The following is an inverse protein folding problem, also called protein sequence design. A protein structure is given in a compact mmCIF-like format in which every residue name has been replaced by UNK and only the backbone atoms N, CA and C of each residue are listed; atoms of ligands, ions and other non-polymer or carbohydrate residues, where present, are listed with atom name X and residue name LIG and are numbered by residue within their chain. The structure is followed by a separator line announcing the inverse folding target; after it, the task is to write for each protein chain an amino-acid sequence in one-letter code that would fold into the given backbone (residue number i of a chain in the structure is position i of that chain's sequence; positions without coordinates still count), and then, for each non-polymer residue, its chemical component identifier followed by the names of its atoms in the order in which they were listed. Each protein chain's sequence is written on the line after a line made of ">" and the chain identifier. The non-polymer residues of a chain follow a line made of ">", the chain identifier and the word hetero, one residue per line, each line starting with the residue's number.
data_IF_187299425661
#
_entry.id   IF_187299425661
#
_cell.length_a   1.000
_cell.length_b   1.000
_cell.length_c   1.000
_cell.angle_alpha   90.00
_cell.angle_beta   90.00
_cell.angle_gamma   90.00
#
_symmetry.space_group_name_H-M   'P 1'
#
loop_
_entity.id
_entity.type
_entity.pdbx_description
1 polymer ?
#
# COMPACT_ATOMS: atom_id res chain seq x y z
N UNK A 1 6.68 92.03 12.27
CA UNK A 1 6.06 91.24 11.32
C UNK A 1 7.25 89.66 11.38
N UNK A 2 6.72 88.73 11.57
CA UNK A 2 6.97 87.28 11.70
C UNK A 2 6.61 86.67 11.16
N UNK A 3 6.62 86.03 10.39
CA UNK A 3 5.92 85.17 9.03
C UNK A 3 6.31 83.35 9.96
N UNK A 4 5.42 82.45 10.01
CA UNK A 4 5.96 81.59 10.68
C UNK A 4 5.72 79.97 9.66
N UNK A 5 7.16 79.94 8.94
CA UNK A 5 6.77 78.33 8.45
C UNK A 5 6.46 77.20 8.89
N UNK A 6 5.35 76.80 9.09
CA UNK A 6 4.67 75.13 9.41
C UNK A 6 5.28 74.34 8.18
N UNK A 7 6.42 73.46 8.56
CA UNK A 7 6.62 72.35 8.16
C UNK A 7 5.89 70.84 8.49
N UNK A 8 5.17 70.26 7.43
CA UNK A 8 4.28 69.24 7.23
C UNK A 8 5.38 67.76 7.32
N UNK A 9 4.61 67.14 8.28
CA UNK A 9 6.45 65.83 8.57
C UNK A 9 4.99 64.61 7.64
N UNK A 10 5.61 64.65 6.63
CA UNK A 10 4.66 63.65 5.59
C UNK A 10 5.45 61.92 6.38
N UNK A 11 4.57 61.50 6.40
CA UNK A 11 4.76 59.81 7.01
C UNK A 11 4.65 58.85 5.60
N UNK A 12 6.15 58.30 5.45
CA UNK A 12 6.05 57.34 4.68
C UNK A 12 5.70 55.80 5.02
N UNK A 13 4.78 55.49 4.31
CA UNK A 13 4.70 54.70 4.91
C UNK A 13 5.63 53.42 3.90
N UNK A 14 6.51 53.09 4.60
CA UNK A 14 7.55 51.77 4.16
C UNK A 14 6.59 50.16 4.29
N UNK A 15 5.99 49.83 3.09
CA UNK A 15 5.38 48.83 3.05
C UNK A 15 6.51 47.32 2.22
N UNK A 16 6.96 47.04 3.61
CA UNK A 16 7.81 45.85 3.75
C UNK A 16 7.49 44.20 3.19
N UNK A 17 7.51 44.68 1.65
CA UNK A 17 6.79 42.91 0.96
C UNK A 17 8.23 42.37 1.64
N UNK A 18 7.62 41.26 2.50
CA UNK A 18 8.44 39.75 2.42
C UNK A 18 8.23 38.98 1.88
N UNK A 19 8.71 38.11 1.25
CA UNK A 19 9.29 37.35 0.28
C UNK A 19 8.33 36.16 0.95
N UNK A 20 7.38 35.69 0.35
CA UNK A 20 6.86 34.19 0.15
C UNK A 20 7.87 33.36 0.25
N UNK A 21 8.24 32.74 1.06
CA UNK A 21 8.75 31.57 0.96
C UNK A 21 8.49 30.30 0.50
N UNK A 22 7.93 30.21 -0.83
CA UNK A 22 7.67 28.94 -1.58
C UNK A 22 8.73 27.63 -0.67
N UNK A 23 7.99 27.46 0.05
CA UNK A 23 8.57 25.85 0.34
C UNK A 23 8.29 24.82 -0.25
N UNK A 24 9.47 24.69 -1.46
CA UNK A 24 9.63 24.00 -1.93
C UNK A 24 9.39 22.03 -1.79
N UNK A 25 8.47 21.58 -1.77
CA UNK A 25 8.15 20.01 -1.43
C UNK A 25 9.39 19.27 -2.08
N UNK A 26 10.03 18.86 -0.54
CA UNK A 26 10.91 18.26 -1.14
C UNK A 26 10.41 16.66 -1.96
N UNK A 27 10.89 16.24 -2.71
CA UNK A 27 10.39 15.24 -3.46
C UNK A 27 10.62 13.74 -2.33
N UNK A 28 9.42 13.50 -2.20
CA UNK A 28 8.96 12.18 -1.08
C UNK A 28 10.45 11.34 -1.37
N UNK A 29 10.83 10.69 -0.87
CA UNK A 29 12.20 9.44 -1.40
C UNK A 29 11.52 8.19 -2.07
N UNK A 30 11.60 7.48 -2.80
CA UNK A 30 10.91 6.53 -3.47
C UNK A 30 11.31 5.28 -1.95
N UNK A 31 9.82 5.33 -1.52
CA UNK A 31 10.12 4.23 -0.44
C UNK A 31 10.47 3.31 -0.36
N UNK A 32 11.28 2.27 0.80
CA UNK A 32 12.52 1.55 0.76
C UNK A 32 11.76 0.41 0.24
N UNK A 33 12.54 -0.20 -1.14
CA UNK A 33 12.23 -1.55 -1.86
C UNK A 33 11.77 -2.57 -0.99
N UNK A 34 10.84 -3.09 -1.27
CA UNK A 34 10.09 -3.79 -0.06
C UNK A 34 10.45 -5.62 -1.02
N UNK A 35 10.49 -6.49 -0.20
CA UNK A 35 10.68 -7.84 -0.98
C UNK A 35 9.42 -8.09 -1.79
N UNK A 36 9.21 -8.57 -2.56
CA UNK A 36 7.82 -9.29 -3.20
C UNK A 36 8.06 -10.61 -1.89
N UNK A 37 5.83 -10.64 -1.23
CA UNK A 37 5.91 -11.82 -0.85
C UNK A 37 6.00 -13.05 -1.38
N UNK A 38 5.72 -13.08 -2.39
CA UNK A 38 5.43 -14.39 -3.39
C UNK A 38 6.27 -14.19 -4.34
N UNK A 39 7.13 -15.13 -4.72
CA UNK A 39 8.50 -15.24 -6.06
C UNK A 39 6.96 -15.23 -7.16
N UNK A 40 5.76 -14.22 -7.77
CA UNK A 40 5.30 -13.74 -8.71
C UNK A 40 5.84 -13.34 -9.37
N UNK A 41 5.88 -13.36 -10.67
CA UNK A 41 6.54 -12.68 -11.94
C UNK A 41 5.52 -11.43 -12.07
N UNK A 42 4.29 -11.62 -11.30
CA UNK A 42 3.19 -10.37 -11.93
C UNK A 42 2.47 -10.20 -10.87
N UNK A 43 1.55 -8.59 -10.72
CA UNK A 43 0.42 -8.86 -10.30
C UNK A 43 -0.46 -8.71 -11.47
N UNK A 44 -1.51 -9.86 -10.26
CA UNK A 44 -2.78 -9.84 -11.70
C UNK A 44 -4.19 -8.88 -11.01
N UNK A 45 -4.16 -8.41 -9.90
CA UNK A 45 -5.25 -7.00 -9.15
C UNK A 45 -4.81 -6.47 -8.81
N UNK A 46 -4.55 -5.32 -9.65
CA UNK A 46 -4.04 -4.24 -8.57
C UNK A 46 -5.28 -3.10 -7.60
N UNK A 47 -4.47 -2.52 -7.05
CA UNK A 47 -4.95 -1.77 -5.72
C UNK A 47 -5.71 -0.51 -6.57
N UNK A 48 -7.16 -0.40 -6.08
CA UNK A 48 -7.89 0.82 -6.72
C UNK A 48 -9.61 0.17 -7.22
N UNK A 49 -9.98 0.95 -7.60
CA UNK A 49 -11.27 0.89 -8.27
C UNK A 49 -11.21 -0.79 -9.41
N UNK A 50 -12.14 -1.24 -9.06
CA UNK A 50 -11.94 -2.10 -9.89
C UNK A 50 -13.71 -2.78 -10.40
N UNK A 51 -14.23 -3.10 -11.80
CA UNK A 51 -15.20 -4.45 -11.72
C UNK A 51 -14.72 -5.54 -11.81
N UNK A 52 -14.91 -6.64 -11.59
CA UNK A 52 -15.01 -7.90 -12.12
C UNK A 52 -16.09 -8.45 -12.17
N UNK A 53 -16.43 -8.56 -13.83
CA UNK A 53 -17.20 -9.59 -14.03
C UNK A 53 -17.62 -10.93 -13.61
N UNK A 54 -18.75 -10.97 -13.19
CA UNK A 54 -19.06 -12.38 -12.91
C UNK A 54 -18.08 -12.45 -11.76
N UNK A 55 -18.30 -11.68 -10.79
CA UNK A 55 -17.47 -11.75 -9.43
C UNK A 55 -17.70 -10.70 -8.52
N UNK A 56 -19.64 -10.92 -8.34
CA UNK A 56 -20.04 -9.20 -7.32
C UNK A 56 -19.74 -9.29 -6.01
N UNK A 57 -18.73 -10.84 -5.07
CA UNK A 57 -18.41 -10.48 -4.18
C UNK A 57 -16.96 -9.96 -4.19
N UNK A 58 -16.28 -9.94 -5.04
CA UNK A 58 -14.75 -9.23 -5.04
C UNK A 58 -14.98 -7.69 -4.38
N UNK A 59 -15.89 -7.23 -4.34
CA UNK A 59 -15.87 -5.31 -4.29
C UNK A 59 -15.58 -4.86 -5.65
N UNK A 60 -16.08 -3.48 -5.51
CA UNK A 60 -15.74 -2.49 -6.13
C UNK A 60 -14.54 -1.70 -6.16
N UNK A 61 -13.53 -1.91 -4.79
CA UNK A 61 -12.34 -1.27 -4.65
C UNK A 61 -11.38 -2.62 -4.04
N UNK A 62 -10.53 -2.42 -4.68
CA UNK A 62 -9.26 -3.47 -4.23
C UNK A 62 -8.19 -2.60 -2.96
N UNK A 63 -7.87 -3.13 -1.51
CA UNK A 63 -7.08 -2.32 -0.87
C UNK A 63 -5.54 -3.21 -1.06
N UNK A 64 -5.60 -3.99 -1.95
CA UNK A 64 -4.29 -4.21 -1.87
C UNK A 64 -4.00 -4.81 -3.36
N UNK A 65 -3.10 -5.78 -3.43
CA UNK A 65 -2.71 -6.72 -4.94
C UNK A 65 -2.87 -7.80 -4.75
N UNK A 66 -3.36 -8.47 -5.98
CA UNK A 66 -3.27 -10.12 -6.16
C UNK A 66 -2.40 -10.54 -6.74
N UNK A 67 -1.29 -11.69 -6.40
CA UNK A 67 0.16 -11.69 -6.46
C UNK A 67 -0.25 -13.31 -6.69
N UNK A 68 -0.64 -13.92 -7.95
CA UNK A 68 -0.92 -15.14 -8.31
C UNK A 68 0.79 -16.18 -8.06
N UNK A 69 0.33 -17.33 -7.21
CA UNK A 69 1.09 -18.23 -7.32
C UNK A 69 0.94 -19.39 -6.81
N UNK A 70 1.49 -20.11 -7.05
CA UNK A 70 0.59 -21.97 -7.03
C UNK A 70 0.58 -22.36 -5.39
N UNK A 71 -0.56 -23.48 -5.16
CA UNK A 71 -0.84 -23.58 -4.12
C UNK A 71 1.03 -24.15 -3.40
N UNK A 72 1.08 -23.78 -2.21
CA UNK A 72 2.28 -24.60 -1.74
C UNK A 72 3.50 -23.87 -1.84
N UNK A 73 3.26 -22.88 -2.68
CA UNK A 73 4.48 -21.73 -3.00
C UNK A 73 4.86 -20.70 -1.50
N UNK A 74 6.09 -20.57 -0.93
CA UNK A 74 6.35 -19.90 -0.15
C UNK A 74 5.98 -18.61 0.09
N UNK A 75 4.95 -17.89 1.36
CA UNK A 75 4.74 -16.38 1.70
C UNK A 75 5.79 -15.96 2.83
N UNK A 76 6.02 -14.76 2.33
CA UNK A 76 7.53 -14.13 2.57
C UNK A 76 7.08 -12.59 3.49
N UNK A 77 8.04 -12.58 4.72
CA UNK A 77 7.76 -11.23 5.01
C UNK A 77 8.59 -10.16 3.78
N UNK A 78 7.83 -8.92 3.45
CA UNK A 78 8.57 -8.41 3.04
C UNK A 78 9.69 -7.34 3.29
N UNK A 79 9.48 -7.13 4.51
CA UNK A 79 10.78 -6.17 5.23
C UNK A 79 10.63 -6.88 6.62
N UNK A 80 12.12 -6.73 7.14
CA UNK A 80 11.72 -7.22 8.97
C UNK A 80 10.94 -6.61 9.77
N UNK A 81 10.15 -7.25 10.66
CA UNK A 81 9.12 -6.91 11.30
C UNK A 81 8.52 -7.73 12.62
N UNK A 82 7.86 -7.21 12.75
CA UNK A 82 7.02 -8.30 14.26
C UNK A 82 5.44 -8.41 13.85
N UNK A 83 5.35 -9.71 14.18
CA UNK A 83 4.14 -10.27 13.72
C UNK A 83 2.73 -9.86 15.06
N UNK A 84 2.05 -9.13 14.03
CA UNK A 84 1.03 -8.95 15.06
C UNK A 84 -0.22 -9.63 15.36
N UNK A 85 -0.41 -10.50 14.72
CA UNK A 85 -1.83 -11.03 13.91
C UNK A 85 -1.80 -12.05 13.13
N UNK A 86 -2.23 -13.30 13.91
CA UNK A 86 -2.60 -14.92 12.75
C UNK A 86 -3.70 -14.92 13.07
N UNK A 87 -4.54 -14.55 11.91
CA UNK A 87 -6.42 -15.12 12.23
C UNK A 87 -6.58 -16.10 10.96
N UNK A 88 -7.99 -16.43 11.45
CA UNK A 88 -8.55 -17.06 9.96
C UNK A 88 -9.73 -16.79 9.82
N UNK A 89 -10.19 -15.71 9.30
CA UNK A 89 -11.56 -15.38 9.47
C UNK A 89 -11.96 -14.25 8.18
N UNK A 90 -13.18 -14.37 8.09
CA UNK A 90 -14.04 -13.30 6.88
C UNK A 90 -13.15 -13.27 5.94
N UNK A 91 -13.32 -12.18 4.55
CA UNK A 91 -12.93 -12.49 2.99
C UNK A 91 -11.46 -12.95 3.23
N UNK A 92 -10.56 -12.30 3.88
CA UNK A 92 -9.07 -12.57 3.53
C UNK A 92 -8.55 -14.62 4.08
N UNK A 93 -9.61 -14.86 4.65
CA UNK A 93 -9.56 -16.22 5.18
C UNK A 93 -8.13 -16.53 6.29
N UNK A 94 -7.39 -17.06 5.80
CA UNK A 94 -5.99 -17.50 6.94
C UNK A 94 -4.94 -15.80 6.75
N UNK A 95 -4.49 -15.36 6.94
CA UNK A 95 -3.81 -13.80 7.10
C UNK A 95 -2.58 -13.98 8.11
N UNK A 96 -1.56 -13.39 8.07
CA UNK A 96 -0.48 -13.17 8.57
C UNK A 96 -0.16 -11.42 8.31
N UNK A 97 -0.44 -10.65 9.63
CA UNK A 97 -0.32 -8.90 9.70
C UNK A 97 0.99 -9.03 10.41
N UNK A 98 2.29 -8.26 9.69
CA UNK A 98 3.27 -7.83 10.51
C UNK A 98 3.28 -6.61 10.07
N UNK A 99 4.00 -5.65 11.41
CA UNK A 99 4.23 -4.30 11.43
C UNK A 99 5.43 -4.52 11.16
N UNK A 100 5.78 -3.39 10.38
CA UNK A 100 7.02 -3.03 9.80
C UNK A 100 7.49 -1.83 10.26
N UNK A 101 8.76 -0.84 9.96
CA UNK A 101 9.18 0.81 9.69
C UNK A 101 7.79 1.10 9.18
N UNK A 102 7.04 1.98 9.82
CA UNK A 102 6.32 2.59 9.24
C UNK A 102 4.84 2.15 8.13
N UNK A 103 4.87 0.78 8.40
CA UNK A 103 3.80 0.14 7.74
C UNK A 103 3.44 -0.98 8.47
N UNK A 104 1.84 -1.44 8.32
CA UNK A 104 1.86 -2.67 8.24
C UNK A 104 1.38 -4.00 7.07
N UNK A 105 2.00 -4.82 6.87
CA UNK A 105 1.48 -5.26 5.65
C UNK A 105 1.16 -6.67 6.20
N UNK A 106 0.05 -6.94 5.31
CA UNK A 106 -0.98 -7.99 5.84
C UNK A 106 -0.87 -9.38 4.28
N UNK A 107 -1.14 -10.31 4.87
CA UNK A 107 -0.52 -11.51 3.81
C UNK A 107 -1.78 -12.60 3.94
N UNK A 108 -2.93 -12.39 2.98
CA UNK A 108 -4.05 -13.14 3.03
C UNK A 108 -3.96 -14.70 2.02
N UNK A 109 -5.47 -15.26 2.27
CA UNK A 109 -5.25 -16.27 1.37
C UNK A 109 -4.52 -17.23 1.59
N UNK A 110 -3.77 -17.58 2.79
CA UNK A 110 -2.42 -18.58 3.21
C UNK A 110 -3.91 -19.91 3.36
N UNK A 111 -2.48 -21.14 2.97
CA UNK A 111 -3.12 -22.38 3.14
C UNK A 111 -2.70 -22.78 4.88
N UNK A 112 -1.66 -22.64 5.32
CA UNK A 112 -0.55 -22.54 6.46
C UNK A 112 0.43 -21.44 7.13
N UNK A 113 0.27 -21.30 8.63
CA UNK A 113 1.52 -20.64 8.53
C UNK A 113 2.55 -21.25 9.24
N UNK A 114 4.21 -20.75 8.97
CA UNK A 114 5.13 -21.88 9.67
C UNK A 114 4.87 -22.58 11.07
N UNK A 115 5.58 -23.52 11.73
CA UNK A 115 5.39 -23.68 12.98
C UNK A 115 5.72 -23.05 13.79
N UNK A 116 7.13 -21.53 13.39
CA UNK A 116 7.43 -21.38 13.98
C UNK A 116 6.87 -19.77 14.56
N UNK A 117 6.13 -19.72 13.72
CA UNK A 117 4.75 -19.03 13.99
C UNK A 117 3.48 -18.81 14.84
N UNK A 118 3.42 -20.29 14.22
CA UNK A 118 1.90 -21.05 14.80
C UNK A 118 2.56 -21.14 16.65
N UNK A 119 3.75 -21.54 16.73
CA UNK A 119 4.44 -21.84 18.19
C UNK A 119 4.68 -20.06 18.95
N UNK A 120 3.90 -18.71 17.80
CA UNK A 120 4.42 -17.74 19.31
C UNK A 120 5.60 -16.76 18.54
N UNK A 121 6.63 -17.36 17.59
CA UNK A 121 7.46 -16.23 17.35
C UNK A 121 6.62 -14.92 16.34
N UNK A 122 7.31 -14.09 17.10
CA UNK A 122 6.53 -12.81 16.67
C UNK A 122 7.67 -12.23 15.95
N UNK A 123 8.97 -12.21 15.85
CA UNK A 123 9.80 -11.14 15.01
C UNK A 123 10.35 -11.95 13.60
N UNK A 124 9.83 -11.67 12.46
CA UNK A 124 10.77 -11.88 11.13
C UNK A 124 11.25 -11.18 10.33
N UNK A 125 12.48 -11.57 10.24
CA UNK A 125 13.52 -11.24 9.05
C UNK A 125 12.85 -10.34 7.41
N UNK A 126 13.68 -9.66 6.87
CA UNK A 126 13.14 -9.48 5.28
C UNK A 126 13.49 -10.91 4.87
N UNK A 127 12.04 -11.22 3.63
CA UNK A 127 12.08 -12.56 3.07
C UNK A 127 12.42 -13.65 3.69
N UNK A 128 11.97 -13.37 5.48
CA UNK A 128 11.69 -15.09 5.91
C UNK A 128 10.38 -15.54 5.98
N UNK A 129 10.17 -16.77 5.60
CA UNK A 129 8.90 -17.41 5.59
C UNK A 129 8.21 -17.26 6.65
N UNK A 130 6.90 -16.64 6.40
CA UNK A 130 5.58 -16.63 6.63
C UNK A 130 4.33 -17.73 7.07
N UNK A 131 4.49 -18.51 5.56
CA UNK A 131 3.52 -19.62 5.31
C UNK A 131 3.41 -20.06 4.32
N UNK A 132 2.16 -20.53 3.40
CA UNK A 132 2.67 -21.01 1.84
C UNK A 132 1.04 -20.45 1.64
N UNK A 133 1.24 -20.20 0.03
CA UNK A 133 -0.03 -20.04 -0.64
C UNK A 133 -1.24 -21.10 -0.47
N UNK A 134 -2.48 -20.52 -0.13
CA UNK A 134 -3.44 -21.66 -0.02
C UNK A 134 -4.43 -21.13 -0.61
N UNK A 135 -6.33 -21.33 -0.24
CA UNK A 135 -7.33 -21.12 -1.07
C UNK A 135 -8.10 -20.81 0.29
N UNK A 136 -7.98 -19.92 0.95
CA UNK A 136 -8.65 -19.30 2.27
C UNK A 136 -9.22 -18.46 1.94
N UNK A 137 -10.33 -18.12 2.75
CA UNK A 137 -11.21 -17.11 2.80
C UNK A 137 -12.16 -17.19 1.33
N UNK A 138 -12.34 -15.70 0.88
CA UNK A 138 -12.69 -15.15 -0.28
C UNK A 138 -12.30 -15.22 -1.50
N UNK A 139 -11.49 -16.40 -2.49
CA UNK A 139 -10.82 -16.42 -3.43
C UNK A 139 -11.19 -16.77 -4.62
N UNK A 140 -11.02 -16.07 -5.88
CA UNK A 140 -11.43 -17.43 -7.29
C UNK A 140 -9.82 -17.53 -7.70
N UNK A 141 -9.16 -17.52 -7.14
CA UNK A 141 -7.71 -18.64 -7.66
C UNK A 141 -6.56 -18.58 -6.18
N UNK A 142 -5.76 -19.09 -7.10
CA UNK A 142 -4.62 -19.25 -5.87
C UNK A 142 -3.32 -17.97 -6.51
N UNK A 143 -3.66 -17.42 -5.38
CA UNK A 143 -2.78 -15.87 -5.27
C UNK A 143 -2.69 -15.65 -3.51
N UNK A 144 -1.64 -14.88 -3.41
CA UNK A 144 -1.55 -14.13 -2.17
C UNK A 144 -2.21 -12.24 -2.13
N UNK A 145 -3.51 -12.17 -1.53
CA UNK A 145 -3.24 -10.75 -1.52
C UNK A 145 -2.90 -10.15 -0.41
N UNK A 146 -2.07 -9.25 -0.71
CA UNK A 146 -1.13 -8.20 0.02
C UNK A 146 -1.71 -6.78 0.05
N UNK A 147 -2.02 -6.65 1.29
CA UNK A 147 -2.14 -5.51 1.50
C UNK A 147 -1.06 -4.85 2.48
N UNK A 148 -1.05 -3.35 2.13
CA UNK A 148 -0.27 -2.03 3.31
C UNK A 148 -0.66 -1.65 3.23
N UNK A 149 -0.89 -0.92 4.91
CA UNK A 149 -1.47 -0.36 5.66
C UNK A 149 -0.73 1.01 6.26
N UNK A 150 -0.68 2.21 5.83
CA UNK A 150 -0.21 3.04 6.45
C UNK A 150 -0.90 4.23 7.11
N UNK A 151 -0.55 4.35 8.35
CA UNK A 151 -1.75 5.30 9.41
C UNK A 151 -3.05 4.73 9.87
N UNK A 152 -2.69 3.14 9.61
CA UNK A 152 -4.53 2.51 9.38
C UNK A 152 -4.88 2.73 7.81
N UNK A 153 -4.82 3.20 7.11
CA UNK A 153 -5.12 3.66 5.97
C UNK A 153 -4.20 2.49 4.67
N UNK A 154 -5.58 1.99 3.93
CA UNK A 154 -4.64 1.04 2.67
C UNK A 154 -3.67 1.66 1.80
N UNK A 155 -2.60 2.22 1.35
CA UNK A 155 -1.89 2.32 0.42
C UNK A 155 -1.51 0.90 -0.96
N UNK A 156 -1.48 1.37 -2.36
CA UNK A 156 -0.44 0.78 -3.08
C UNK A 156 0.22 0.01 -2.96
N UNK A 157 0.63 -0.72 -2.78
CA UNK A 157 1.41 -1.99 -2.42
C UNK A 157 2.69 -1.78 -4.15
N UNK A 158 1.84 -1.77 -5.05
CA UNK A 158 3.10 -2.14 -6.59
C UNK A 158 4.25 -1.29 -6.65
N UNK A 159 4.02 0.64 -6.08
CA UNK A 159 5.28 1.17 -6.33
C UNK A 159 6.23 0.54 -5.37
N UNK A 160 6.23 0.05 -4.46
CA UNK A 160 7.04 -0.04 -3.36
C UNK A 160 7.85 -1.61 -3.77
N UNK A 161 7.25 -2.64 -4.53
CA UNK A 161 7.62 -4.19 -4.58
C UNK A 161 8.42 -3.95 -5.88
N UNK A 162 7.69 -3.28 -7.05
CA UNK A 162 8.66 -3.08 -8.34
C UNK A 162 8.00 -4.32 -9.25
N UNK A 163 6.78 -5.12 -8.83
CA UNK A 163 6.71 -6.38 -9.71
C UNK A 163 5.51 -5.30 -10.63
N UNK A 164 5.74 -5.95 -12.39
CA UNK A 164 4.70 -5.33 -13.14
C UNK A 164 3.25 -6.19 -13.06
N UNK A 165 2.33 -5.59 -13.35
CA UNK A 165 0.95 -6.11 -13.98
C UNK A 165 1.30 -7.39 -14.93
N UNK A 166 0.32 -8.71 -14.55
CA UNK A 166 0.04 -9.72 -15.56
C UNK A 166 -0.49 -9.07 -16.47
N UNK A 167 0.19 -10.00 -18.26
CA UNK A 167 -0.25 -9.69 -19.30
C UNK A 167 -1.76 -10.20 -19.20
N UNK A 168 -2.37 -9.09 -20.01
CA UNK A 168 -3.92 -9.38 -19.77
C UNK A 168 -4.53 -9.25 -18.68
N UNK A 169 -4.02 -8.84 -17.69
CA UNK A 169 -4.69 -8.40 -15.94
C UNK A 169 -4.67 -6.81 -16.66
N UNK A 170 -4.76 -5.95 -17.25
CA UNK A 170 -5.16 -4.67 -17.49
C UNK A 170 -6.70 -4.73 -17.45
N UNK A 171 -6.56 -5.03 -15.68
CA UNK A 171 -8.02 -3.73 -15.62
C UNK A 171 -7.95 -2.48 -15.76
N UNK A 172 -8.62 -2.29 -16.60
CA UNK A 172 -9.05 -1.26 -17.16
C UNK A 172 -9.77 -0.21 -15.86
N UNK A 173 -8.64 0.78 -15.23
CA UNK A 173 -9.04 1.75 -14.79
C UNK A 173 -9.83 2.69 -15.19
N UNK A 174 -11.22 2.75 -14.73
CA UNK A 174 -12.14 3.28 -15.41
C UNK A 174 -12.10 4.81 -15.26
N UNK A 175 -11.29 5.68 -16.77
CA UNK A 175 -11.47 6.86 -16.54
C UNK A 175 -13.14 7.35 -17.05
N UNK A 176 -14.17 7.12 -15.58
CA UNK A 176 -15.24 7.11 -16.03
C UNK A 176 -16.19 6.84 -17.29
N UNK A 177 -16.03 6.07 -17.83
CA UNK A 177 -16.55 5.24 -19.20
C UNK A 177 -16.54 3.21 -19.03
N UNK A 178 -17.76 3.05 -18.99
CA UNK A 178 -18.01 1.29 -19.29
C UNK A 178 -17.06 0.60 -20.29
N UNK A 179 -15.88 0.14 -20.38
CA UNK A 179 -15.52 -0.59 -21.85
C UNK A 179 -16.61 -2.10 -22.19
N UNK A 180 -17.46 -2.05 -23.29
CA UNK A 180 -17.94 -3.33 -23.63
C UNK A 180 -17.00 -3.93 -23.94
N UNK A 181 -17.15 -5.46 -24.03
CA UNK A 181 -16.04 -6.36 -24.64
C UNK A 181 -16.04 -6.25 -25.78
#
# INVERSE_FOLDING_TARGET
>A
MTAAFRISAGWFIVLLLLPWSSSAETPEQPARSLLPPVASGCISSPFGPRILANRPKAGTYHNGIDMPAPAGAAVRATAPGRVMRIQRKGPGGLEVMVQHDGFVGINSHLGMVTPALAQGKTMVAAGEKLGVVGHSGLTYGMHVFFEVLRDGRPVDPAPYIGVPLCKGSEHRVLDGQAITP
#
